data_IF_443987827352
#
_entry.id   IF_443987827352
#
_cell.length_a   1.000
_cell.length_b   1.000
_cell.length_c   1.000
_cell.angle_alpha   90.00
_cell.angle_beta   90.00
_cell.angle_gamma   90.00
#
_symmetry.space_group_name_H-M   'P 1'
#
loop_
_entity.id
_entity.type
_entity.pdbx_description
1 polymer ?
#
# COMPACT_ATOMS: atom_id res chain seq x y z
N UNK A 1 -10.86 6.37 -0.50
CA UNK A 1 -11.09 6.45 1.26
C UNK A 1 -10.83 8.61 1.11
N UNK A 2 -11.23 8.92 2.35
CA UNK A 2 -11.05 10.34 2.57
C UNK A 2 -9.74 10.44 3.60
N UNK A 3 -8.86 11.74 2.91
CA UNK A 3 -7.81 11.66 3.65
C UNK A 3 -8.29 12.78 4.78
N UNK A 4 -9.16 12.60 5.09
CA UNK A 4 -9.33 13.53 6.64
C UNK A 4 -11.07 12.61 7.26
N UNK A 5 -11.45 13.02 8.58
CA UNK A 5 -12.50 12.36 9.38
C UNK A 5 -12.31 10.76 8.71
N UNK A 6 -13.34 10.18 9.57
CA UNK A 6 -13.85 8.93 9.92
C UNK A 6 -13.77 8.00 9.11
N UNK A 7 -13.57 6.86 8.95
CA UNK A 7 -13.76 5.69 8.01
C UNK A 7 -14.32 4.63 8.74
N UNK A 8 -15.60 4.31 7.90
CA UNK A 8 -15.71 3.22 8.91
C UNK A 8 -15.72 1.44 8.24
N UNK A 9 -15.96 0.75 9.20
CA UNK A 9 -15.31 -0.98 8.86
C UNK A 9 -16.22 -1.32 7.56
N UNK A 10 -17.37 -0.84 7.21
CA UNK A 10 -18.30 -1.35 5.88
C UNK A 10 -17.74 -0.90 4.92
N UNK A 11 -17.29 0.85 4.77
CA UNK A 11 -16.63 1.75 3.81
C UNK A 11 -15.36 0.53 3.08
N UNK A 12 -14.94 0.19 4.15
CA UNK A 12 -13.39 -0.25 3.58
C UNK A 12 -13.80 -2.28 3.21
N UNK A 13 -14.88 -2.48 3.69
CA UNK A 13 -15.16 -3.97 3.32
C UNK A 13 -15.93 -4.11 1.90
N UNK A 14 -16.50 -2.43 1.53
CA UNK A 14 -17.05 -2.41 0.46
C UNK A 14 -15.90 -1.74 -1.28
N UNK A 15 -14.72 -1.36 -0.66
CA UNK A 15 -13.64 -1.36 -1.79
C UNK A 15 -13.66 -2.57 -2.07
N UNK A 16 -13.40 -2.87 -4.06
CA UNK A 16 -13.30 -3.53 -4.20
C UNK A 16 -11.62 -4.23 -4.84
N UNK A 17 -11.31 -3.79 -4.00
CA UNK A 17 -9.14 -3.98 -3.66
C UNK A 17 -9.67 -4.97 -2.65
N UNK A 18 -10.14 -4.96 -1.53
CA UNK A 18 -10.25 -4.95 -0.07
C UNK A 18 -10.30 -6.86 -0.08
N UNK A 19 -8.69 -7.38 0.55
CA UNK A 19 -8.43 -8.45 0.83
C UNK A 19 -8.86 -9.12 -0.40
N UNK A 20 -8.42 -8.83 -1.37
CA UNK A 20 -8.58 -9.30 -2.62
C UNK A 20 -6.98 -9.90 -3.21
N UNK A 21 -5.74 -10.04 -2.41
CA UNK A 21 -4.23 -10.29 -2.47
C UNK A 21 -4.18 -11.82 -3.26
N UNK A 22 -3.91 -11.93 -3.96
CA UNK A 22 -3.52 -13.14 -5.07
C UNK A 22 -2.13 -13.72 -4.97
N UNK A 23 -1.71 -14.41 -4.84
CA UNK A 23 -0.14 -14.90 -4.38
C UNK A 23 0.51 -15.11 -5.68
N UNK A 24 -0.12 -15.41 -6.79
CA UNK A 24 0.04 -15.17 -8.38
C UNK A 24 0.66 -13.93 -8.82
N UNK A 25 0.22 -12.96 -8.24
CA UNK A 25 0.48 -11.95 -9.07
C UNK A 25 1.74 -11.14 -7.85
N UNK A 26 2.41 -11.69 -7.36
CA UNK A 26 3.36 -11.59 -6.27
C UNK A 26 4.85 -11.36 -7.45
N UNK A 27 5.15 -9.79 -7.35
CA UNK A 27 6.63 -9.56 -7.95
C UNK A 27 6.53 -8.83 -9.22
N UNK A 28 5.06 -8.72 -9.89
CA UNK A 28 4.63 -7.43 -10.68
C UNK A 28 3.88 -6.44 -9.90
N UNK A 29 3.90 -5.27 -10.54
CA UNK A 29 3.38 -4.15 -10.06
C UNK A 29 1.98 -4.25 -10.78
N UNK A 30 0.82 -4.00 -9.79
CA UNK A 30 -0.21 -3.65 -10.30
C UNK A 30 -0.65 -2.15 -10.24
N UNK A 31 -1.01 -2.17 -11.44
CA UNK A 31 -2.13 -0.54 -11.56
C UNK A 31 -3.24 -0.26 -10.64
N UNK A 32 -3.25 0.40 -9.87
CA UNK A 32 -4.27 0.38 -8.69
C UNK A 32 -5.17 1.71 -9.33
N UNK A 33 -4.24 2.70 -10.16
CA UNK A 33 -5.29 3.99 -10.82
C UNK A 33 -4.05 5.22 -10.63
N UNK A 34 -4.15 6.34 -10.53
CA UNK A 34 -3.82 7.52 -10.73
C UNK A 34 -4.03 8.71 -9.51
N UNK A 35 -3.14 9.16 -8.81
CA UNK A 35 -3.94 10.25 -7.97
C UNK A 35 -3.94 11.64 -8.80
N UNK A 36 -4.52 12.73 -7.95
CA UNK A 36 -5.11 13.99 -8.20
C UNK A 36 -3.80 14.87 -9.21
N UNK A 37 -2.41 14.24 -8.91
CA UNK A 37 -1.53 15.09 -9.82
C UNK A 37 -0.99 14.54 -11.00
N UNK A 38 -2.21 13.17 -11.36
CA UNK A 38 -1.68 12.03 -12.42
C UNK A 38 -0.81 11.35 -12.15
N UNK A 39 0.05 10.95 -11.40
CA UNK A 39 1.28 10.14 -11.18
C UNK A 39 0.50 8.57 -10.46
N UNK A 40 0.80 7.74 -11.45
CA UNK A 40 0.63 6.04 -11.71
C UNK A 40 0.77 5.60 -10.09
N UNK A 41 -0.39 4.85 -9.40
CA UNK A 41 -0.31 4.47 -8.32
C UNK A 41 -0.07 2.83 -8.44
N UNK A 42 1.07 2.11 -7.68
CA UNK A 42 0.92 0.94 -7.82
C UNK A 42 0.90 -0.14 -6.49
N UNK A 43 0.63 -1.00 -6.96
CA UNK A 43 1.00 -2.19 -5.09
C UNK A 43 1.72 -2.96 -5.88
N UNK A 44 2.84 -3.47 -5.12
CA UNK A 44 3.53 -4.65 -5.50
C UNK A 44 3.74 -5.72 -4.66
N UNK A 45 3.43 -6.64 -4.16
CA UNK A 45 3.68 -7.81 -3.39
C UNK A 45 4.70 -8.54 -3.36
N UNK A 46 5.68 -8.58 -2.33
CA UNK A 46 7.16 -9.50 -2.38
C UNK A 46 7.65 -10.53 -1.37
N UNK A 47 6.47 -10.59 -0.34
CA UNK A 47 6.66 -11.50 0.81
C UNK A 47 7.76 -11.72 1.03
N UNK A 48 8.18 -12.84 1.25
CA UNK A 48 9.55 -13.16 2.39
C UNK A 48 10.87 -12.11 1.53
N UNK A 49 10.57 -11.78 0.22
CA UNK A 49 11.76 -10.97 -0.56
C UNK A 49 11.68 -9.75 -0.56
N UNK A 50 11.23 -9.50 0.10
CA UNK A 50 10.95 -7.73 0.38
C UNK A 50 11.98 -7.16 0.34
N UNK A 51 13.47 -7.30 0.91
CA UNK A 51 14.25 -6.59 1.43
C UNK A 51 15.38 -6.67 -0.15
N UNK A 52 15.27 -7.72 -0.86
CA UNK A 52 15.89 -8.04 -2.10
C UNK A 52 15.08 -7.36 -3.06
N UNK A 53 14.15 -7.50 -3.10
CA UNK A 53 13.00 -6.73 -4.39
C UNK A 53 13.32 -5.38 -3.67
N UNK A 54 13.34 -4.47 -3.04
CA UNK A 54 13.53 -3.26 -3.00
C UNK A 54 14.88 -2.76 -3.28
N UNK A 55 15.89 -3.45 -2.99
CA UNK A 55 17.50 -3.66 -3.42
C UNK A 55 17.61 -3.25 -4.78
N UNK A 56 16.57 -4.18 -5.28
CA UNK A 56 17.09 -4.65 -6.86
C UNK A 56 15.98 -3.51 -7.24
N UNK A 57 15.11 -3.16 -7.11
CA UNK A 57 14.53 -1.89 -7.60
C UNK A 57 15.15 -0.38 -7.55
N UNK A 58 15.66 -0.13 -6.28
CA UNK A 58 16.18 0.79 -5.99
C UNK A 58 17.58 1.14 -7.10
N UNK A 59 18.51 0.30 -6.91
CA UNK A 59 19.42 0.39 -7.77
C UNK A 59 19.02 0.31 -9.77
N UNK A 60 18.12 0.02 -10.09
CA UNK A 60 17.80 -0.21 -11.54
C UNK A 60 17.02 1.24 -11.26
N UNK A 61 16.16 1.86 -10.83
CA UNK A 61 15.90 2.90 -10.64
C UNK A 61 16.85 4.00 -10.77
N UNK A 62 17.51 4.17 -10.03
CA UNK A 62 19.03 4.51 -10.05
C UNK A 62 19.94 4.85 -10.99
N UNK A 63 20.12 3.41 -12.05
CA UNK A 63 20.58 3.51 -13.05
C UNK A 63 20.27 4.06 -14.17
N UNK A 64 18.86 3.72 -14.34
CA UNK A 64 18.04 4.59 -15.13
C UNK A 64 17.65 6.23 -15.00
N UNK A 65 18.63 6.76 -14.08
CA UNK A 65 18.40 8.30 -13.62
C UNK A 65 16.92 8.95 -13.03
N UNK A 66 15.88 7.67 -12.49
CA UNK A 66 14.59 7.92 -12.55
C UNK A 66 14.33 7.59 -11.49
N UNK A 67 15.02 8.07 -9.69
CA UNK A 67 15.35 8.60 -8.58
C UNK A 67 14.43 9.38 -8.16
N UNK A 68 14.29 10.39 -8.99
CA UNK A 68 13.22 11.60 -8.71
C UNK A 68 11.59 10.99 -8.97
N UNK A 69 11.24 10.02 -10.18
CA UNK A 69 10.54 10.00 -10.64
C UNK A 69 9.35 8.86 -10.01
N UNK A 70 10.15 8.16 -9.29
CA UNK A 70 9.69 7.33 -8.33
C UNK A 70 9.75 7.08 -6.72
N UNK A 71 8.80 6.87 -6.29
CA UNK A 71 8.86 6.47 -4.85
C UNK A 71 8.47 5.58 -4.38
N UNK A 72 9.12 4.46 -3.46
CA UNK A 72 8.74 2.79 -3.23
C UNK A 72 8.32 3.54 -1.51
N UNK A 73 7.24 3.08 -1.70
CA UNK A 73 6.25 2.95 -0.34
C UNK A 73 6.17 1.75 0.52
N UNK A 74 7.00 1.17 1.85
CA UNK A 74 6.74 0.27 2.84
C UNK A 74 5.30 0.48 3.36
N UNK A 75 4.04 -0.04 3.20
CA UNK A 75 3.08 0.01 4.17
C UNK A 75 3.15 -0.62 5.16
N UNK A 76 3.90 -1.62 5.41
CA UNK A 76 4.01 -2.65 6.46
C UNK A 76 4.10 -2.10 8.10
N UNK A 77 5.24 -1.00 8.00
CA UNK A 77 5.36 -0.78 8.99
C UNK A 77 4.10 0.21 9.74
N UNK A 78 3.56 0.72 9.02
CA UNK A 78 2.22 1.81 9.26
C UNK A 78 1.21 1.22 9.64
N UNK A 79 0.61 -0.11 8.96
CA UNK A 79 -0.17 -1.26 9.67
C UNK A 79 -0.28 -2.00 11.03
N UNK A 80 1.20 -2.09 11.66
CA UNK A 80 1.34 -2.69 12.87
C UNK A 80 0.90 -4.08 13.01
N UNK A 81 1.13 -4.55 14.37
CA UNK A 81 1.28 -6.21 14.50
C UNK A 81 -0.24 -6.95 14.22
N UNK A 82 -1.20 -5.82 14.62
CA UNK A 82 -2.67 -6.10 14.68
C UNK A 82 -3.15 -6.68 13.52
N UNK A 83 -2.77 -6.42 12.35
CA UNK A 83 -3.37 -6.16 11.14
C UNK A 83 -2.37 -7.70 10.16
N UNK A 84 -1.41 -7.75 11.20
CA UNK A 84 -0.53 -9.01 10.21
C UNK A 84 -1.17 -10.23 10.99
N UNK A 85 -1.46 -10.14 12.20
CA UNK A 85 -2.11 -11.22 13.06
C UNK A 85 -3.51 -11.52 12.19
N UNK A 86 -4.53 -10.65 12.05
CA UNK A 86 -5.91 -10.49 11.30
C UNK A 86 -5.50 -11.24 10.09
N UNK A 87 -4.28 -10.21 9.05
CA UNK A 87 -4.55 -10.80 7.52
C UNK A 87 -3.96 -12.78 7.90
N UNK A 88 -3.24 -12.60 8.89
CA UNK A 88 -2.48 -14.35 8.54
C UNK A 88 -3.67 -14.90 9.08
N UNK A 89 -5.00 -14.62 9.94
CA UNK A 89 -5.92 -15.71 10.82
C UNK A 89 -6.82 -16.00 9.84
N UNK A 90 -7.31 -14.55 9.05
CA UNK A 90 -7.99 -14.90 8.09
C UNK A 90 -7.99 -16.06 6.76
N UNK A 91 -6.68 -15.75 6.16
CA UNK A 91 -6.32 -16.63 4.92
C UNK A 91 -6.04 -18.01 5.46
N UNK A 92 -5.44 -18.02 6.94
CA UNK A 92 -5.17 -19.67 7.07
C UNK A 92 -6.79 -20.56 8.00
N UNK A 93 -7.42 -19.74 8.30
CA UNK A 93 -8.33 -20.58 8.78
C UNK A 93 -9.72 -20.51 8.29
N UNK A 94 -9.94 -20.22 7.22
CA UNK A 94 -10.94 -20.45 6.50
C UNK A 94 -12.28 -19.44 6.87
N UNK A 95 -12.01 -18.58 7.73
CA UNK A 95 -13.27 -17.68 8.57
C UNK A 95 -13.18 -16.31 8.00
N UNK A 96 -13.63 -16.12 6.51
CA UNK A 96 -13.60 -14.72 5.92
C UNK A 96 -14.84 -13.94 6.41
N UNK A 97 -15.49 -14.48 7.38
CA UNK A 97 -16.59 -13.23 8.11
C UNK A 97 -15.89 -12.88 9.49
N UNK A 98 -15.24 -13.18 9.74
CA UNK A 98 -14.65 -12.75 11.39
C UNK A 98 -13.24 -12.18 10.43
N UNK A 99 -12.68 -12.69 9.76
CA UNK A 99 -11.18 -12.08 9.24
C UNK A 99 -11.29 -10.82 8.37
N UNK A 100 -12.14 -10.58 7.90
CA UNK A 100 -12.51 -9.13 7.20
C UNK A 100 -12.59 -8.36 8.33
N UNK A 101 -13.76 -8.01 8.87
CA UNK A 101 -13.72 -7.04 9.58
C UNK A 101 -12.86 -6.87 10.79
N UNK A 102 -12.09 -8.04 11.31
CA UNK A 102 -10.63 -7.48 12.04
C UNK A 102 -9.86 -6.55 11.21
N UNK A 103 -9.63 -7.10 10.10
CA UNK A 103 -8.66 -6.61 9.25
C UNK A 103 -9.08 -5.12 8.72
N UNK A 104 -10.60 -4.50 8.29
CA UNK A 104 -10.50 -3.48 8.63
C UNK A 104 -10.45 -2.88 9.80
N UNK A 105 -11.20 -3.41 11.07
CA UNK A 105 -10.65 -2.63 11.90
C UNK A 105 -9.18 -2.39 12.70
N UNK A 106 -7.82 -3.50 12.02
CA UNK A 106 -6.54 -2.80 12.18
C UNK A 106 -6.49 -1.76 11.08
N UNK A 107 -7.04 -1.78 9.92
CA UNK A 107 -6.93 -0.39 9.07
C UNK A 107 -6.92 0.84 9.61
N UNK A 108 -8.65 1.01 9.93
CA UNK A 108 -9.03 1.95 10.86
C UNK A 108 -8.11 2.49 11.58
N UNK A 109 -7.66 1.47 12.70
CA UNK A 109 -6.47 1.53 13.73
C UNK A 109 -5.06 2.40 13.60
N UNK A 110 -4.84 2.08 12.11
CA UNK A 110 -3.53 2.29 11.36
C UNK A 110 -3.73 3.67 10.59
N UNK A 111 -4.94 4.16 10.52
CA UNK A 111 -5.53 5.30 8.76
C UNK A 111 -4.69 6.42 9.25
N UNK A 112 -4.80 7.12 10.39
CA UNK A 112 -3.74 8.23 10.51
C UNK A 112 -2.18 7.58 9.81
N UNK A 113 -1.54 6.92 10.55
CA UNK A 113 -0.07 6.51 10.06
C UNK A 113 -0.25 6.59 8.36
N UNK A 114 -1.13 5.39 7.86
CA UNK A 114 -1.36 5.31 6.62
C UNK A 114 -1.56 6.52 5.90
N UNK A 115 -2.69 7.74 6.09
CA UNK A 115 -2.71 9.08 5.92
C UNK A 115 -1.08 9.92 5.55
N UNK A 116 -1.10 9.25 6.51
CA UNK A 116 1.07 9.96 6.73
C UNK A 116 1.44 9.46 5.64
N UNK A 117 1.95 8.24 5.60
CA UNK A 117 2.76 7.35 4.49
C UNK A 117 2.06 8.19 2.92
N UNK A 118 0.75 8.47 2.83
CA UNK A 118 0.28 8.86 1.61
C UNK A 118 0.59 10.48 1.29
N UNK A 119 0.51 11.24 2.28
CA UNK A 119 1.25 12.31 2.39
C UNK A 119 2.81 12.70 2.06
N UNK A 120 3.55 11.73 2.67
CA UNK A 120 4.94 11.99 2.59
C UNK A 120 4.93 11.46 1.08
N UNK A 121 4.58 10.33 0.39
CA UNK A 121 4.64 10.01 -0.86
C UNK A 121 4.67 10.64 -1.73
N UNK A 122 3.10 11.69 -1.83
CA UNK A 122 2.74 12.73 -2.95
C UNK A 122 4.17 13.69 -2.87
N UNK A 123 4.48 14.26 -1.89
CA UNK A 123 5.51 15.66 -1.27
C UNK A 123 6.80 15.27 -1.75
N UNK A 124 7.00 13.94 -1.48
CA UNK A 124 8.52 13.52 -2.34
C UNK A 124 8.52 13.82 -4.02
N UNK A 125 7.36 13.43 -4.45
CA UNK A 125 6.90 13.84 -5.78
C UNK A 125 6.88 14.94 -6.77
N UNK A 126 6.42 15.86 -5.61
CA UNK A 126 6.18 17.24 -5.84
C UNK A 126 7.22 18.20 -5.47
N UNK A 127 8.25 17.77 -5.46
CA UNK A 127 9.74 19.08 -5.42
C UNK A 127 10.22 19.17 -6.75
N UNK A 128 9.26 19.26 -7.71
CA UNK A 128 9.56 19.53 -9.22
C UNK A 128 10.35 20.84 -9.48
N UNK A 129 10.91 21.31 -10.06
CA UNK A 129 11.17 22.28 -11.05
C UNK A 129 10.21 21.28 -12.28
N UNK A 130 8.67 21.98 -12.65
CA UNK A 130 8.79 21.62 -13.93
C UNK A 130 9.54 22.01 -15.15
N UNK A 131 9.99 20.50 -15.36
CA UNK A 131 10.93 20.48 -17.12
C UNK A 131 9.69 20.69 -18.11
N UNK A 132 9.54 21.68 -18.88
CA UNK A 132 9.01 22.23 -20.30
C UNK A 132 10.16 21.54 -21.58
#
# INVERSE_FOLDING_TARGET
LPMTGPVSVKQLIGLAEFDRADSSQWGVPYLVGRDEQGNEVYILGLDSQTPAGLRAMTSLIWHLGKKDEIVLCNTLPAIGLLTRLGGFTSKKLGLTTIGRPLAALGIILSLERLRGLVAWAKKSLSGRPGHG
#
